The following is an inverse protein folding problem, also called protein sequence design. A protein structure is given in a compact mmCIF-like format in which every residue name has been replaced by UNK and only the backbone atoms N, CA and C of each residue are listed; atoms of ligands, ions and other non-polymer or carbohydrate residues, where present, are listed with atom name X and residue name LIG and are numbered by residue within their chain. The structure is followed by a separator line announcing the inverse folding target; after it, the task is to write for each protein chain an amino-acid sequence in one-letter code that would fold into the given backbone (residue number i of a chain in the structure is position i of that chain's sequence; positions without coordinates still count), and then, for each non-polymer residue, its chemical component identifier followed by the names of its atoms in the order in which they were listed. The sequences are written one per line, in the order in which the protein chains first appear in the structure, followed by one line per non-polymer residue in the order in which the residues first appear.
data_IF_199647717948
#
_entry.id   IF_199647717948
#
_cell.length_a   1.000
_cell.length_b   1.000
_cell.length_c   1.000
_cell.angle_alpha   90.00
_cell.angle_beta   90.00
_cell.angle_gamma   90.00
#
_symmetry.space_group_name_H-M   'P 1'
#
loop_
_entity.id
_entity.type
_entity.pdbx_description
1 polymer ?
#
# COMPACT_ATOMS: atom_id res chain seq x y z
N UNK A 1 8.30 -18.56 14.21
CA UNK A 1 7.91 -17.00 14.22
C UNK A 1 7.31 -16.82 15.69
N UNK A 2 7.66 -15.57 16.00
CA UNK A 2 7.05 -15.59 17.70
C UNK A 2 5.19 -15.06 17.60
N UNK A 3 4.73 -15.60 18.92
CA UNK A 3 2.85 -15.70 18.37
C UNK A 3 2.19 -14.07 18.56
N UNK A 4 3.05 -13.34 19.36
CA UNK A 4 2.68 -12.35 18.89
C UNK A 4 4.02 -10.81 18.77
N UNK A 5 3.59 -10.06 18.54
CA UNK A 5 4.62 -8.69 18.06
C UNK A 5 4.54 -7.03 19.31
N UNK A 6 5.76 -7.05 19.41
CA UNK A 6 5.42 -5.65 20.01
C UNK A 6 5.23 -4.48 19.14
N UNK A 7 3.92 -4.68 18.67
CA UNK A 7 3.82 -3.27 17.45
C UNK A 7 3.58 -1.58 18.41
N UNK A 8 2.98 -1.72 19.67
CA UNK A 8 2.69 -0.30 20.75
C UNK A 8 4.39 0.27 20.36
N UNK A 9 5.29 -0.51 20.42
CA UNK A 9 6.71 0.12 21.09
C UNK A 9 7.27 0.59 19.49
N UNK A 10 7.14 -0.28 18.60
CA UNK A 10 7.05 -0.09 17.27
C UNK A 10 6.59 1.38 16.88
N UNK A 11 5.43 1.41 16.77
CA UNK A 11 4.68 2.65 16.40
C UNK A 11 5.16 4.23 17.42
N UNK A 12 5.42 4.04 18.62
CA UNK A 12 5.88 4.98 19.74
C UNK A 12 7.02 5.33 19.28
N UNK A 13 7.85 4.78 18.74
CA UNK A 13 9.29 4.64 18.11
C UNK A 13 9.00 5.34 16.59
N UNK A 14 8.33 4.77 15.95
CA UNK A 14 7.94 5.45 14.60
C UNK A 14 7.49 7.03 14.91
N UNK A 15 6.36 7.16 15.67
CA UNK A 15 6.12 8.43 16.31
C UNK A 15 6.93 9.32 16.45
N UNK A 16 8.28 9.08 17.44
CA UNK A 16 9.58 9.76 18.03
C UNK A 16 10.08 10.43 16.51
N UNK A 17 10.27 9.55 15.49
CA UNK A 17 11.16 9.68 14.85
C UNK A 17 10.63 10.47 13.46
N UNK A 18 9.12 10.61 13.48
CA UNK A 18 8.04 11.92 12.56
C UNK A 18 8.55 13.37 13.15
N UNK A 19 8.66 13.20 14.12
CA UNK A 19 9.21 14.62 15.26
C UNK A 19 10.21 15.15 14.91
N UNK A 20 11.26 14.15 14.98
CA UNK A 20 12.48 14.47 14.97
C UNK A 20 12.90 15.04 13.57
N UNK A 21 12.34 13.95 12.80
CA UNK A 21 12.88 14.44 11.27
C UNK A 21 12.08 15.38 10.73
N UNK A 22 10.88 16.50 11.74
CA UNK A 22 9.98 17.43 11.74
C UNK A 22 10.74 18.55 11.85
N UNK A 23 11.60 18.39 12.88
CA UNK A 23 12.64 19.68 13.46
C UNK A 23 13.58 19.84 12.39
N UNK A 24 14.24 18.57 11.34
CA UNK A 24 15.62 18.88 10.47
C UNK A 24 14.81 19.23 9.48
N UNK A 25 13.90 19.86 9.35
CA UNK A 25 12.90 19.88 7.70
C UNK A 25 12.96 21.40 8.24
N UNK A 26 12.81 21.80 6.19
CA UNK A 26 12.37 23.21 6.17
C UNK A 26 11.20 23.69 6.89
N UNK A 27 11.19 25.10 7.30
CA UNK A 27 9.48 25.10 8.44
C UNK A 27 8.26 25.22 7.20
N UNK A 28 8.51 25.16 5.78
CA UNK A 28 7.59 25.55 4.89
C UNK A 28 7.31 24.04 4.16
N UNK A 29 8.10 23.07 4.10
CA UNK A 29 7.77 21.81 3.93
C UNK A 29 7.04 20.90 4.62
N UNK A 30 5.96 20.92 3.77
CA UNK A 30 4.49 19.59 4.14
C UNK A 30 4.50 18.41 3.54
N UNK A 31 5.67 17.88 4.13
CA UNK A 31 5.73 16.34 3.32
C UNK A 31 4.77 15.33 3.41
N UNK A 32 4.58 14.34 2.36
CA UNK A 32 3.69 12.95 3.22
C UNK A 32 4.69 12.40 3.57
N UNK A 33 3.60 12.10 4.91
CA UNK A 33 4.35 11.21 6.32
C UNK A 33 3.87 9.67 5.99
N UNK A 34 4.66 8.61 5.91
CA UNK A 34 4.05 7.30 5.73
C UNK A 34 5.14 6.61 6.14
N UNK A 35 4.15 5.43 7.27
CA UNK A 35 4.72 4.43 8.26
C UNK A 35 4.20 3.09 7.41
N UNK A 36 5.09 1.91 7.51
CA UNK A 36 4.87 0.61 6.93
C UNK A 36 5.06 0.03 8.01
N UNK A 37 4.18 -0.80 8.45
CA UNK A 37 4.28 -2.22 9.78
C UNK A 37 4.13 -3.38 8.55
N UNK A 38 5.32 -4.23 8.69
CA UNK A 38 6.05 -5.17 8.32
C UNK A 38 5.31 -6.41 9.30
N UNK A 39 4.46 -7.02 9.99
CA UNK A 39 4.17 -8.11 10.72
C UNK A 39 3.93 -9.55 10.35
N UNK A 40 3.94 -10.19 11.22
CA UNK A 40 3.87 -11.79 10.86
C UNK A 40 2.71 -12.31 12.45
N UNK A 41 2.29 -11.54 13.35
CA UNK A 41 1.68 -11.92 13.88
C UNK A 41 1.07 -10.93 15.06
N UNK A 42 -0.13 -10.96 15.40
CA UNK A 42 -0.63 -10.20 16.24
C UNK A 42 -0.32 -9.07 16.71
N UNK A 43 -0.42 -8.00 17.43
CA UNK A 43 -0.27 -6.90 18.69
C UNK A 43 -0.02 -7.91 20.05
N UNK A 44 1.35 -7.73 21.28
CA UNK A 44 0.62 -7.79 22.09
C UNK A 44 -0.24 -7.02 23.10
N UNK A 45 -0.91 -7.23 24.16
CA UNK A 45 -2.11 -6.25 24.80
C UNK A 45 -1.28 -5.91 26.08
N UNK A 46 -0.42 -5.50 25.41
CA UNK A 46 0.42 -4.51 26.48
C UNK A 46 0.56 -2.86 26.26
N UNK A 47 0.69 -1.74 26.97
CA UNK A 47 0.75 -0.36 26.56
C UNK A 47 2.33 -0.26 26.42
N UNK A 48 3.08 1.03 25.56
CA UNK A 48 4.04 1.21 25.49
C UNK A 48 4.99 1.57 26.72
N UNK A 49 5.78 0.87 27.39
CA UNK A 49 6.92 1.11 28.45
C UNK A 49 8.61 1.56 28.59
N UNK A 50 8.83 1.62 27.14
CA UNK A 50 10.09 2.07 26.86
C UNK A 50 10.34 3.66 26.32
N UNK A 51 9.86 3.89 25.25
CA UNK A 51 9.10 5.21 24.73
C UNK A 51 8.65 6.31 25.97
N UNK A 52 9.07 7.01 26.39
CA UNK A 52 8.89 7.88 27.37
C UNK A 52 7.70 8.96 27.25
N UNK A 53 8.09 9.71 26.20
CA UNK A 53 6.80 9.92 25.38
C UNK A 53 5.69 9.37 25.66
N UNK A 54 5.02 8.50 24.86
CA UNK A 54 3.97 7.82 24.68
C UNK A 54 4.14 6.40 25.60
N UNK A 55 4.34 6.41 27.11
CA UNK A 55 4.38 5.65 27.85
C UNK A 55 3.12 5.39 27.95
N UNK A 56 2.74 4.22 28.66
CA UNK A 56 1.18 3.82 28.80
C UNK A 56 0.19 3.96 27.94
N UNK A 57 0.50 4.41 26.68
CA UNK A 57 -0.53 4.14 25.14
C UNK A 57 -0.27 2.89 25.18
N UNK A 58 -1.58 1.80 24.39
CA UNK A 58 -1.82 0.99 24.31
C UNK A 58 -1.81 1.38 22.31
N UNK A 59 -1.93 0.07 21.95
CA UNK A 59 -1.75 0.32 20.24
C UNK A 59 -2.70 0.97 19.46
N UNK A 60 -4.20 1.08 19.93
CA UNK A 60 -4.98 1.27 19.60
C UNK A 60 -5.14 3.32 19.70
N UNK A 61 -4.40 3.53 20.63
CA UNK A 61 -4.45 4.92 20.82
C UNK A 61 -2.99 5.04 20.17
N UNK A 62 -2.35 4.45 20.18
CA UNK A 62 -1.12 5.21 18.65
C UNK A 62 -1.79 5.20 17.45
N UNK A 63 -2.29 4.50 17.07
CA UNK A 63 -3.20 4.13 15.74
C UNK A 63 -3.78 5.60 15.73
N UNK A 64 -4.40 5.72 16.15
CA UNK A 64 -5.60 7.06 16.33
C UNK A 64 -4.85 8.65 16.39
N UNK A 65 -3.41 8.41 17.10
CA UNK A 65 -2.53 9.64 16.86
C UNK A 65 -1.55 10.11 15.28
N UNK A 66 -1.48 8.36 14.99
CA UNK A 66 -0.56 8.31 14.05
C UNK A 66 -1.95 8.95 12.69
N UNK A 67 -3.27 8.65 12.59
CA UNK A 67 -4.17 9.44 11.70
C UNK A 67 -4.18 10.65 12.18
N UNK A 68 -4.35 11.55 13.40
CA UNK A 68 -4.35 12.60 13.81
C UNK A 68 -3.26 13.84 13.16
N UNK A 69 -2.19 12.93 13.46
CA UNK A 69 -0.56 13.70 13.01
C UNK A 69 -0.66 13.49 11.02
N UNK A 70 -1.77 13.22 10.87
CA UNK A 70 -1.88 12.88 9.33
C UNK A 70 -0.90 12.20 8.48
N UNK A 71 -0.25 11.10 9.36
CA UNK A 71 0.23 9.79 8.84
C UNK A 71 -0.24 8.65 8.34
N UNK A 72 0.20 8.26 7.37
CA UNK A 72 -0.58 7.36 6.25
C UNK A 72 -0.04 5.88 7.03
N UNK A 73 -0.99 5.20 7.65
CA UNK A 73 -0.32 3.51 7.95
C UNK A 73 -0.69 2.83 6.71
N UNK A 74 0.37 2.13 6.25
CA UNK A 74 0.28 1.33 5.46
C UNK A 74 0.40 -0.15 6.41
N UNK A 75 -0.24 -1.38 5.99
CA UNK A 75 0.20 -2.32 7.05
C UNK A 75 0.60 -3.79 6.20
N UNK A 76 1.33 -4.42 5.79
CA UNK A 76 1.86 -5.61 5.51
C UNK A 76 1.86 -7.21 6.45
N UNK A 77 1.85 -8.14 6.02
CA UNK A 77 1.18 -9.31 6.80
C UNK A 77 1.31 -10.54 5.72
N UNK A 78 1.80 -11.37 6.18
CA UNK A 78 2.38 -12.46 5.22
C UNK A 78 0.80 -13.37 5.43
N UNK A 79 0.07 -13.44 6.79
CA UNK A 79 -1.30 -13.95 6.50
C UNK A 79 -2.03 -12.74 7.01
N UNK A 80 -3.54 -12.83 6.74
CA UNK A 80 -4.75 -12.24 7.45
C UNK A 80 -4.55 -12.04 8.60
N UNK A 81 -4.21 -11.26 9.46
CA UNK A 81 -4.92 -11.10 10.89
C UNK A 81 -5.92 -9.75 11.43
N UNK A 82 -6.96 -10.49 11.70
CA UNK A 82 -7.79 -9.69 12.38
C UNK A 82 -7.83 -8.46 13.15
N UNK A 83 -6.57 -8.41 14.14
CA UNK A 83 -6.23 -7.53 14.71
C UNK A 83 -5.76 -6.08 13.93
N UNK A 84 -4.88 -6.36 12.95
CA UNK A 84 -4.04 -6.06 12.15
C UNK A 84 -5.33 -4.61 10.99
N UNK A 85 -6.56 -5.59 10.90
CA UNK A 85 -7.96 -4.91 10.38
C UNK A 85 -8.14 -3.90 10.95
N UNK A 86 -8.39 -4.05 12.48
CA UNK A 86 -9.14 -3.52 13.33
C UNK A 86 -7.85 -2.22 13.50
N UNK A 87 -6.65 -2.33 13.76
CA UNK A 87 -5.30 -1.47 13.65
C UNK A 87 -5.82 -0.27 12.52
N UNK A 88 -5.70 -1.09 11.40
CA UNK A 88 -5.83 0.10 10.43
C UNK A 88 -6.72 0.59 10.22
N UNK A 89 -7.78 0.32 10.41
CA UNK A 89 -8.90 1.43 10.56
C UNK A 89 -8.87 2.10 11.39
N UNK A 90 -8.89 2.10 12.50
CA UNK A 90 -8.25 3.03 13.86
C UNK A 90 -7.60 4.31 13.15
N UNK A 91 -5.97 3.69 12.30
CA UNK A 91 -5.50 4.58 11.78
C UNK A 91 -5.97 5.23 10.66
N UNK A 92 -7.44 5.50 10.25
CA UNK A 92 -8.17 6.08 9.72
C UNK A 92 -8.13 5.69 8.33
N UNK A 93 -7.51 4.02 8.24
CA UNK A 93 -7.12 3.43 6.71
C UNK A 93 -8.68 3.28 6.14
N UNK A 94 -9.35 3.07 5.11
CA UNK A 94 -10.56 2.50 4.64
C UNK A 94 -10.45 1.03 4.29
N UNK A 95 -11.11 0.47 4.90
CA UNK A 95 -10.90 -1.10 4.93
C UNK A 95 -11.54 -1.86 3.42
N UNK A 96 -12.75 -0.92 3.39
CA UNK A 96 -13.41 -1.20 1.63
C UNK A 96 -12.61 -0.75 0.64
N UNK A 97 -12.23 0.27 0.36
CA UNK A 97 -11.32 0.47 -0.91
C UNK A 97 -9.93 -0.48 -1.02
N UNK A 98 -9.61 -0.82 0.63
CA UNK A 98 -7.90 -1.83 0.74
C UNK A 98 -8.57 -3.05 0.06
N UNK A 99 -9.86 -3.69 0.27
CA UNK A 99 -10.22 -5.19 -0.47
C UNK A 99 -10.40 -5.28 -1.70
N UNK A 100 -10.82 -3.65 -2.22
CA UNK A 100 -11.50 -3.82 -3.85
C UNK A 100 -10.24 -4.48 -4.68
N UNK A 101 -9.08 -3.54 -3.93
CA UNK A 101 -7.79 -3.67 -4.82
C UNK A 101 -7.04 -4.37 -4.10
N UNK A 102 -6.45 -6.05 -4.19
CA UNK A 102 -5.75 -7.01 -3.84
C UNK A 102 -4.36 -7.17 -4.27
N UNK A 103 -3.47 -6.20 -4.33
CA UNK A 103 -2.42 -6.04 -4.24
C UNK A 103 -1.23 -7.50 -3.93
N UNK A 104 -1.87 -8.40 -3.36
CA UNK A 104 -0.98 -9.31 -2.81
C UNK A 104 -0.95 -10.35 -3.85
N UNK A 105 0.45 -10.38 -4.49
CA UNK A 105 0.37 -11.78 -5.42
C UNK A 105 -0.01 -13.23 -4.51
N UNK A 106 -0.05 -13.35 -3.58
CA UNK A 106 -0.77 -14.51 -2.65
C UNK A 106 -2.49 -13.93 -1.95
N UNK A 107 -2.99 -14.52 -2.25
CA UNK A 107 -4.14 -14.00 -1.34
C UNK A 107 -4.81 -14.66 -0.13
N UNK A 108 -3.63 -15.36 0.33
CA UNK A 108 -3.07 -15.53 1.72
C UNK A 108 -2.70 -14.03 2.86
N UNK A 109 -1.87 -13.13 1.71
CA UNK A 109 -1.03 -12.23 2.24
C UNK A 109 -2.06 -11.32 2.54
N UNK A 110 -1.31 -10.22 3.50
CA UNK A 110 -2.31 -9.04 3.94
C UNK A 110 -1.74 -7.29 3.55
N UNK A 111 -2.49 -6.94 2.53
CA UNK A 111 -1.79 -5.82 2.36
C UNK A 111 -2.71 -4.73 2.05
N UNK A 112 -2.62 -3.71 3.05
CA UNK A 112 -3.45 -2.95 3.18
C UNK A 112 -3.07 -1.52 2.79
N UNK A 113 -2.74 -0.39 2.46
CA UNK A 113 -2.33 1.03 1.64
C UNK A 113 -3.08 1.92 2.03
N UNK A 114 -2.34 2.91 2.27
CA UNK A 114 -2.72 4.27 2.87
C UNK A 114 -1.91 4.96 2.31
N UNK A 115 -2.49 6.45 1.78
CA UNK A 115 -2.14 7.26 0.76
C UNK A 115 -1.16 7.07 -0.87
N UNK A 116 -1.50 5.80 -0.85
CA UNK A 116 -1.44 5.57 -2.28
C UNK A 116 -1.96 4.24 -3.27
N UNK A 117 -1.68 4.20 -4.06
CA UNK A 117 -1.86 2.83 -4.69
C UNK A 117 -0.62 2.48 -5.95
N UNK A 118 -0.66 0.76 -5.75
CA UNK A 118 0.18 0.65 -6.64
C UNK A 118 -0.34 0.45 -8.21
N UNK A 119 0.65 0.27 -9.30
CA UNK A 119 0.03 0.28 -10.19
C UNK A 119 0.25 -1.11 -11.13
N UNK A 120 -1.24 -1.57 -10.93
CA UNK A 120 -1.44 -2.78 -11.99
C UNK A 120 -0.72 -2.99 -13.13
N UNK A 121 -0.33 -4.63 -13.17
CA UNK A 121 0.16 -4.49 -14.71
C UNK A 121 -1.48 -5.18 -15.20
N UNK A 122 -1.88 -5.00 -16.37
CA UNK A 122 -3.01 -4.94 -16.80
C UNK A 122 -2.70 -6.56 -17.29
N UNK A 123 -3.96 -6.87 -16.24
CA UNK A 123 -4.04 -8.83 -16.74
C UNK A 123 -4.47 -9.00 -17.86
N UNK A 124 -3.22 -8.83 -18.79
CA UNK A 124 -3.12 -8.88 -20.00
C UNK A 124 -4.34 -8.23 -21.10
N UNK A 125 -4.63 -8.22 -22.66
CA UNK A 125 -4.94 -7.46 -23.01
C UNK A 125 -6.48 -8.40 -23.11
N UNK A 126 -7.46 -7.51 -22.68
CA UNK A 126 -8.46 -8.36 -22.88
C UNK A 126 -9.08 -8.56 -24.11
N UNK A 127 -9.81 -9.60 -24.58
CA UNK A 127 -10.25 -10.07 -25.81
C UNK A 127 -10.77 -8.74 -26.57
N UNK A 128 -10.23 -8.79 -27.28
CA UNK A 128 -10.23 -7.31 -28.39
C UNK A 128 -12.15 -7.44 -28.89
N UNK A 129 -12.85 -7.02 -29.17
CA UNK A 129 -13.99 -6.57 -29.73
C UNK A 129 -13.67 -7.46 -31.04
N UNK A 130 -15.05 -8.13 -31.42
CA UNK A 130 -14.94 -9.65 -32.32
C UNK A 130 -14.22 -8.49 -33.83
N UNK A 131 -13.45 -8.78 -34.53
CA UNK A 131 -13.22 -8.75 -35.95
C UNK A 131 -14.55 -8.15 -36.54
N UNK A 132 -15.23 -7.23 -37.00
CA UNK A 132 -15.94 -6.96 -37.58
C UNK A 132 -15.58 -7.55 -39.71
N UNK A 133 -16.27 -8.89 -39.45
CA UNK A 133 -16.17 -8.88 -41.23
C UNK A 133 -16.70 -8.06 -42.52
N UNK A 134 -15.54 -7.05 -42.83
CA UNK A 134 -15.96 -6.71 -44.32
C UNK A 134 -14.25 -5.45 -44.08
N UNK A 135 -13.31 -5.67 -45.07
CA UNK A 135 -12.75 -5.18 -45.95
C UNK A 135 -11.32 -5.61 -46.44
N UNK A 136 -11.06 -6.27 -47.42
CA UNK A 136 -9.79 -6.84 -47.75
C UNK A 136 -9.37 -5.67 -48.36
N UNK A 137 -7.79 -4.83 -48.10
CA UNK A 137 -7.11 -4.16 -49.38
C UNK A 137 -6.55 -5.04 -50.09
N UNK A 138 -7.05 -5.21 -51.72
CA UNK A 138 -5.98 -5.78 -52.57
C UNK A 138 -4.68 -4.96 -52.40
N UNK A 139 -3.84 -5.72 -52.46
CA UNK A 139 -2.22 -5.08 -52.82
C UNK A 139 -2.22 -4.91 -54.47
N UNK A 140 -1.83 -3.36 -55.15
CA UNK A 140 -1.36 -3.16 -56.37
C UNK A 140 -0.48 -4.12 -56.81
N UNK A 141 -0.45 -4.30 -58.47
CA UNK A 141 0.39 -5.48 -58.95
C UNK A 141 1.13 -4.22 -59.73
N UNK A 142 2.67 -4.77 -59.07
CA UNK A 142 4.11 -3.83 -59.90
C UNK A 142 3.87 -4.13 -61.30
N UNK A 143 3.95 -3.15 -62.08
CA UNK A 143 4.58 -2.95 -63.60
C UNK A 143 6.22 -3.42 -63.69
N UNK A 144 5.95 -4.41 -65.05
CA UNK A 144 7.00 -4.69 -65.31
C UNK A 144 7.70 -4.14 -66.40
N UNK A 145 9.37 -3.85 -66.32
CA UNK A 145 10.41 -2.98 -66.94
C UNK A 145 10.63 -3.38 -68.47
N UNK A 146 11.44 -2.54 -69.50
CA UNK A 146 11.35 -2.66 -70.58
C UNK A 146 11.94 -3.12 -71.41
N UNK A 147 11.75 -3.28 -72.93
CA UNK A 147 12.61 -4.02 -73.57
C UNK A 147 12.59 -2.63 -75.57
N UNK A 148 13.59 -2.38 -75.55
CA UNK A 148 14.49 -2.17 -76.32
C UNK A 148 13.96 -2.65 -78.07
N UNK A 149 13.84 -2.17 -79.22
CA UNK A 149 14.06 -3.33 -79.95
C UNK A 149 12.79 -2.14 -81.11
#
# INVERSE_FOLDING_TARGET
GESHANIAEGLATALQCFEDLQLKREPNSKPQKQCILICNSPPYMLPVVESQTFSGHTVDQLAAIIAERGINLSILSPRKIPALFKLYEKAGGDLQASQTKNYAKDPRHLVLLKGFSLKERPISPGPGPPPHPNTLPLPSLASPLPSTG
#
